data_IF_376017952927
#
_entry.id   IF_376017952927
#
_cell.length_a   1.000
_cell.length_b   1.000
_cell.length_c   1.000
_cell.angle_alpha   90.00
_cell.angle_beta   90.00
_cell.angle_gamma   90.00
#
_symmetry.space_group_name_H-M   'P 1'
#
loop_
_entity.id
_entity.type
_entity.pdbx_description
1 polymer ?
#
# COMPACT_ATOMS: atom_id res chain seq x y z
N UNK A 1 22.04 -44.17 9.85
CA UNK A 1 21.32 -43.33 8.72
C UNK A 1 22.33 -41.75 9.22
N UNK A 2 22.72 -40.94 9.76
CA UNK A 2 23.32 -40.05 10.41
C UNK A 2 25.17 -39.76 9.81
N UNK A 3 25.20 -40.77 10.28
CA UNK A 3 26.96 -41.37 9.81
C UNK A 3 27.53 -41.37 8.58
N UNK A 4 25.81 -41.89 7.30
CA UNK A 4 26.49 -41.74 5.92
C UNK A 4 26.35 -41.03 5.57
N UNK A 5 25.17 -40.12 6.07
CA UNK A 5 25.03 -38.33 5.63
C UNK A 5 26.49 -37.54 5.56
N UNK A 6 26.89 -37.91 6.85
CA UNK A 6 28.22 -37.21 7.15
C UNK A 6 29.48 -37.36 6.08
N UNK A 7 29.35 -38.95 6.30
CA UNK A 7 30.49 -39.58 5.08
C UNK A 7 29.79 -39.08 3.62
N UNK A 8 28.78 -38.92 3.15
CA UNK A 8 28.88 -38.78 1.67
C UNK A 8 28.85 -36.98 1.51
N UNK A 9 28.46 -35.67 2.79
CA UNK A 9 28.86 -34.45 2.61
C UNK A 9 30.69 -34.57 2.45
N UNK A 10 31.41 -35.63 3.39
CA UNK A 10 32.77 -35.55 3.57
C UNK A 10 33.17 -35.98 1.86
N UNK A 11 32.78 -37.16 1.16
CA UNK A 11 32.65 -37.45 0.20
C UNK A 11 32.62 -36.22 -1.57
N UNK A 12 31.58 -35.69 -1.17
CA UNK A 12 31.39 -34.75 -2.08
C UNK A 12 32.15 -33.05 -1.40
N UNK A 13 32.20 -33.12 -0.60
CA UNK A 13 33.38 -31.80 -0.37
C UNK A 13 34.81 -31.96 -0.84
N UNK A 14 35.44 -33.15 -0.66
CA UNK A 14 36.92 -33.48 -1.09
C UNK A 14 36.75 -34.36 -2.78
N UNK A 15 35.66 -33.85 -3.25
CA UNK A 15 35.73 -34.21 -4.45
C UNK A 15 36.29 -33.17 -5.98
N UNK A 16 37.18 -33.05 -6.31
CA UNK A 16 37.99 -32.31 -7.23
C UNK A 16 36.97 -31.01 -7.91
N UNK A 17 35.87 -31.49 -8.27
CA UNK A 17 34.85 -30.29 -9.06
C UNK A 17 34.26 -29.47 -8.17
N UNK A 18 34.30 -30.21 -6.54
CA UNK A 18 33.66 -29.20 -5.59
C UNK A 18 34.75 -28.37 -5.24
N UNK A 19 35.59 -28.82 -5.01
CA UNK A 19 37.47 -28.37 -4.72
C UNK A 19 37.29 -27.05 -5.42
N UNK A 20 37.12 -27.18 -7.30
CA UNK A 20 37.04 -25.93 -8.26
C UNK A 20 36.16 -25.27 -7.93
N UNK A 21 35.26 -25.89 -7.46
CA UNK A 21 33.88 -24.45 -7.47
C UNK A 21 34.48 -24.12 -6.21
N UNK A 22 34.52 -24.25 -5.23
CA UNK A 22 35.23 -23.87 -3.97
C UNK A 22 36.25 -23.30 -4.12
N UNK A 23 37.17 -23.25 -4.78
CA UNK A 23 38.43 -22.19 -5.11
C UNK A 23 37.62 -21.13 -6.17
N UNK A 24 36.60 -21.40 -6.84
CA UNK A 24 35.75 -20.37 -7.86
C UNK A 24 35.23 -19.61 -6.97
N UNK A 25 34.58 -19.40 -5.78
CA UNK A 25 33.74 -18.95 -5.18
C UNK A 25 34.71 -18.70 -4.05
N UNK A 26 35.71 -18.99 -3.84
CA UNK A 26 37.03 -18.53 -2.90
C UNK A 26 37.05 -17.07 -3.51
N UNK A 27 38.11 -17.03 -5.10
CA UNK A 27 38.84 -16.22 -5.96
C UNK A 27 37.43 -15.15 -6.15
N UNK A 28 36.35 -15.68 -5.89
CA UNK A 28 35.07 -14.23 -6.17
C UNK A 28 35.17 -13.63 -4.55
N UNK A 29 35.35 -14.09 -3.60
CA UNK A 29 35.21 -13.69 -2.18
C UNK A 29 36.25 -12.77 -2.23
N UNK A 30 37.77 -13.23 -2.62
CA UNK A 30 38.69 -12.34 -2.52
C UNK A 30 38.86 -10.98 -3.50
N UNK A 31 37.74 -11.10 -4.10
CA UNK A 31 37.22 -10.20 -5.03
C UNK A 31 36.15 -9.63 -4.60
N UNK A 32 35.62 -10.22 -3.46
CA UNK A 32 34.81 -9.18 -2.66
C UNK A 32 34.74 -7.90 -1.80
N UNK A 33 35.98 -7.68 -1.41
CA UNK A 33 36.53 -6.04 -0.96
C UNK A 33 35.63 -4.97 -2.04
N UNK A 34 35.92 -4.58 -3.27
CA UNK A 34 35.36 -4.07 -4.11
C UNK A 34 33.75 -3.91 -4.13
N UNK A 35 33.27 -5.25 -4.36
CA UNK A 35 32.00 -5.77 -4.28
C UNK A 35 30.95 -5.14 -2.70
N UNK A 36 31.68 -5.39 -1.71
CA UNK A 36 31.30 -5.12 -0.55
C UNK A 36 31.85 -3.64 -0.12
N UNK A 37 32.43 -2.74 -0.72
CA UNK A 37 32.95 -1.47 -0.86
C UNK A 37 31.05 -0.84 -1.69
N UNK A 38 31.24 -1.20 -2.92
CA UNK A 38 30.09 -1.05 -3.85
C UNK A 38 28.74 -0.84 -3.40
N UNK A 39 28.48 -2.24 -2.18
CA UNK A 39 27.14 -2.24 -1.77
C UNK A 39 27.19 -1.04 -0.90
N UNK A 40 27.93 -1.38 0.33
CA UNK A 40 28.13 -0.24 1.27
C UNK A 40 28.23 1.51 0.99
N UNK A 41 28.65 1.57 -0.52
CA UNK A 41 28.44 2.92 -0.78
C UNK A 41 27.13 3.21 -1.40
N UNK A 42 26.26 2.18 -2.02
CA UNK A 42 25.47 2.17 -2.62
C UNK A 42 24.32 2.78 -1.32
N UNK A 43 24.42 2.03 -0.52
CA UNK A 43 23.84 2.13 1.08
C UNK A 43 23.85 3.11 1.30
N UNK A 44 25.08 3.64 1.36
CA UNK A 44 25.60 5.20 2.48
C UNK A 44 24.90 6.14 1.53
N UNK A 45 25.06 6.32 0.27
CA UNK A 45 24.63 7.12 -0.81
C UNK A 45 22.86 7.28 -0.72
N UNK A 46 22.05 5.77 -0.33
CA UNK A 46 20.69 5.22 -0.48
C UNK A 46 19.96 6.60 0.62
N UNK A 47 20.95 6.04 2.21
CA UNK A 47 21.07 6.44 3.16
C UNK A 47 20.89 8.70 2.90
N UNK A 48 21.53 8.92 2.40
CA UNK A 48 22.75 10.14 2.26
C UNK A 48 21.20 10.39 1.41
N UNK A 49 20.45 10.17 0.50
CA UNK A 49 19.59 10.77 -0.41
C UNK A 49 17.95 10.91 0.46
N UNK A 50 17.48 10.03 1.38
CA UNK A 50 16.92 9.46 1.96
C UNK A 50 16.58 10.73 2.94
N UNK A 51 18.06 11.09 3.67
CA UNK A 51 17.96 11.74 4.90
C UNK A 51 17.61 13.26 4.71
N UNK A 52 18.37 13.64 3.12
CA UNK A 52 18.17 14.85 2.05
C UNK A 52 16.75 14.96 1.94
N UNK A 53 15.59 13.97 1.79
CA UNK A 53 14.40 14.23 1.46
C UNK A 53 13.62 14.63 3.14
N UNK A 54 14.00 14.25 4.29
CA UNK A 54 13.73 14.22 5.62
C UNK A 54 12.73 12.80 5.69
N UNK A 55 13.24 11.85 5.32
CA UNK A 55 13.07 10.35 5.17
C UNK A 55 14.00 9.67 6.17
N UNK A 56 13.54 9.27 7.43
CA UNK A 56 14.16 8.57 8.63
C UNK A 56 14.08 7.10 8.56
N UNK A 57 15.38 6.33 7.43
CA UNK A 57 15.29 5.32 7.37
C UNK A 57 15.13 4.44 8.18
N UNK A 58 15.61 4.89 9.61
CA UNK A 58 15.78 3.67 11.10
C UNK A 58 14.15 4.03 11.64
N UNK A 59 13.37 4.64 11.61
CA UNK A 59 12.43 5.39 11.71
C UNK A 59 10.81 4.28 11.10
N UNK A 60 11.23 4.62 9.65
CA UNK A 60 10.33 3.95 8.52
C UNK A 60 10.49 2.48 8.40
N UNK A 61 12.27 2.30 8.45
CA UNK A 61 12.28 0.51 8.81
C UNK A 61 11.72 -0.06 9.88
N UNK A 62 11.93 0.40 11.41
CA UNK A 62 10.54 0.19 12.26
C UNK A 62 9.43 -0.29 12.19
N UNK A 63 8.79 1.21 11.61
CA UNK A 63 7.59 1.21 11.58
C UNK A 63 6.92 -0.01 10.47
N UNK A 64 7.76 -0.03 9.23
CA UNK A 64 7.59 -1.29 8.47
C UNK A 64 7.75 -2.62 9.05
N UNK A 65 8.43 -2.71 9.87
CA UNK A 65 8.83 -3.88 10.45
C UNK A 65 7.70 -4.69 11.22
N UNK A 66 7.69 -3.36 12.57
CA UNK A 66 6.24 -3.49 13.19
C UNK A 66 5.29 -3.58 12.23
N UNK A 67 4.47 -3.12 11.30
CA UNK A 67 3.55 -3.38 10.02
C UNK A 67 3.66 -4.78 9.98
N UNK A 68 4.49 -5.40 9.32
CA UNK A 68 4.73 -6.74 9.13
C UNK A 68 4.45 -7.14 10.07
N UNK A 69 4.90 -7.84 10.73
CA UNK A 69 4.90 -8.37 12.37
C UNK A 69 3.28 -8.31 12.47
N UNK A 70 2.79 -6.87 12.70
CA UNK A 70 1.11 -6.76 13.03
C UNK A 70 0.37 -7.59 11.66
N UNK A 71 0.40 -7.46 10.74
CA UNK A 71 0.12 -8.31 9.29
C UNK A 71 -0.15 -9.55 9.30
N UNK A 72 0.95 -9.79 9.84
CA UNK A 72 1.27 -11.50 10.01
C UNK A 72 0.87 -11.81 11.22
N UNK A 73 0.16 -11.02 11.90
CA UNK A 73 0.30 -11.62 13.27
C UNK A 73 -1.40 -12.80 12.83
N UNK A 74 -1.55 -13.56 13.70
CA UNK A 74 -2.62 -14.76 13.58
C UNK A 74 -3.81 -14.03 13.68
N UNK A 75 -3.78 -12.73 14.83
CA UNK A 75 -5.21 -12.28 15.05
C UNK A 75 -5.35 -11.13 13.79
N UNK A 76 -4.80 -10.72 13.38
CA UNK A 76 -4.58 -9.96 11.67
C UNK A 76 -5.29 -10.78 10.74
N UNK A 77 -4.93 -11.95 10.42
CA UNK A 77 -5.42 -12.77 9.72
C UNK A 77 -6.72 -13.46 9.87
N UNK A 78 -7.24 -13.21 11.00
CA UNK A 78 -8.79 -13.95 11.46
C UNK A 78 -9.04 -12.58 11.71
N UNK A 79 -9.24 -10.97 11.71
CA UNK A 79 -10.08 -9.93 11.13
C UNK A 79 -10.04 -10.07 9.80
N UNK A 80 -8.83 -10.12 8.83
CA UNK A 80 -8.82 -9.62 7.38
C UNK A 80 -10.29 -11.14 6.90
N UNK A 81 -9.97 -11.98 8.02
CA UNK A 81 -10.66 -13.51 7.27
C UNK A 81 -12.21 -12.81 7.63
N UNK A 82 -12.67 -12.23 8.60
CA UNK A 82 -13.54 -11.59 9.20
C UNK A 82 -14.28 -10.68 8.32
N UNK A 83 -13.26 -9.85 7.52
CA UNK A 83 -13.76 -8.76 6.75
C UNK A 83 -14.35 -9.52 5.06
N UNK A 84 -13.12 -10.41 4.54
CA UNK A 84 -13.46 -11.43 3.48
C UNK A 84 -15.26 -11.90 3.42
N UNK A 85 -15.27 -12.53 4.98
CA UNK A 85 -16.50 -13.00 5.03
C UNK A 85 -17.44 -12.12 5.12
N UNK A 86 -17.58 -10.85 5.33
CA UNK A 86 -18.07 -9.42 5.52
C UNK A 86 -18.80 -9.24 3.93
N UNK A 87 -17.31 -9.38 2.98
CA UNK A 87 -17.35 -8.95 2.01
C UNK A 87 -17.91 -10.01 0.80
N UNK A 88 -18.10 -11.35 1.35
CA UNK A 88 -18.72 -12.24 1.13
C UNK A 88 -20.48 -12.34 0.96
N UNK A 89 -20.72 -11.87 2.34
CA UNK A 89 -22.22 -11.30 2.42
C UNK A 89 -22.88 -10.34 2.03
N UNK A 90 -22.16 -9.57 1.42
CA UNK A 90 -22.26 -8.15 0.79
C UNK A 90 -23.92 -7.75 0.01
N UNK A 91 -23.76 -9.23 -0.44
CA UNK A 91 -25.47 -9.19 -1.57
C UNK A 91 -26.28 -9.38 -0.03
N UNK A 92 -26.15 -9.99 0.81
CA UNK A 92 -27.16 -10.36 1.55
C UNK A 92 -27.36 -8.96 2.57
N UNK A 93 -26.63 -7.83 2.97
CA UNK A 93 -26.45 -6.93 3.32
C UNK A 93 -27.22 -5.51 2.46
N UNK A 94 -26.72 -5.39 1.36
CA UNK A 94 -27.17 -4.88 0.34
C UNK A 94 -28.93 -5.46 0.24
N UNK A 95 -28.90 -6.40 0.40
CA UNK A 95 -30.51 -6.79 0.65
C UNK A 95 -31.28 -6.43 0.74
N UNK A 96 -31.13 -6.60 2.58
CA UNK A 96 -31.41 -5.77 3.38
C UNK A 96 -31.06 -4.10 3.97
N UNK A 97 -29.92 -3.67 3.21
CA UNK A 97 -30.24 -2.47 3.48
C UNK A 97 -31.45 -1.43 2.43
N UNK A 98 -31.64 -2.89 1.06
CA UNK A 98 -32.33 -2.28 -0.03
C UNK A 98 -34.16 -2.40 0.62
N UNK A 99 -34.91 -3.35 1.10
CA UNK A 99 -35.21 -3.79 1.85
C UNK A 99 -35.63 -2.10 3.18
N UNK A 100 -35.04 -2.03 4.02
CA UNK A 100 -35.15 -0.84 4.70
C UNK A 100 -34.93 0.66 4.09
N UNK A 101 -34.24 0.65 3.23
CA UNK A 101 -34.55 1.73 2.24
C UNK A 101 -35.67 1.73 1.75
N UNK A 102 -36.76 0.50 1.08
CA UNK A 102 -37.78 0.42 -0.09
C UNK A 102 -38.88 1.22 1.55
N UNK A 103 -38.70 0.70 2.70
CA UNK A 103 -39.38 1.12 3.93
C UNK A 103 -39.24 2.76 3.93
N UNK A 104 -38.05 2.96 3.99
CA UNK A 104 -37.89 4.65 4.89
C UNK A 104 -38.37 5.22 3.24
N UNK A 105 -38.17 4.94 2.02
CA UNK A 105 -38.38 5.68 0.96
C UNK A 105 -39.96 6.15 1.30
N UNK A 106 -41.18 5.85 1.47
CA UNK A 106 -41.87 6.25 2.19
C UNK A 106 -41.83 7.66 2.89
N UNK A 107 -41.12 7.65 4.22
CA UNK A 107 -40.74 8.44 5.16
C UNK A 107 -39.79 9.42 4.86
N UNK A 108 -39.06 9.33 3.72
CA UNK A 108 -37.82 10.16 3.00
C UNK A 108 -38.38 10.96 2.22
N UNK A 109 -39.96 10.96 1.65
CA UNK A 109 -40.51 11.95 0.75
C UNK A 109 -40.54 13.15 1.22
N UNK A 110 -40.96 13.35 2.39
CA UNK A 110 -41.52 14.34 3.36
C UNK A 110 -40.22 15.22 3.20
N UNK A 111 -39.13 14.71 3.72
CA UNK A 111 -37.63 15.46 4.47
C UNK A 111 -36.81 15.75 3.44
N UNK A 112 -36.97 16.63 2.18
CA UNK A 112 -36.36 17.34 1.28
C UNK A 112 -35.39 16.02 0.78
N UNK A 113 -35.45 15.09 0.62
CA UNK A 113 -33.97 14.24 0.16
C UNK A 113 -34.40 14.40 -1.10
N UNK A 114 -33.59 14.22 -2.25
CA UNK A 114 -33.77 14.30 -3.59
C UNK A 114 -33.08 12.70 -4.17
N UNK A 115 -33.56 11.59 -3.96
CA UNK A 115 -33.12 10.49 -4.85
C UNK A 115 -31.91 10.76 -6.30
N UNK A 116 -32.49 12.28 -7.32
CA UNK A 116 -31.70 12.34 -8.41
C UNK A 116 -30.66 12.48 -8.15
N UNK A 117 -30.54 13.73 -7.18
CA UNK A 117 -29.04 14.36 -6.44
C UNK A 117 -28.49 13.17 -5.95
N UNK A 118 -28.51 11.99 -5.41
CA UNK A 118 -27.62 11.63 -4.80
C UNK A 118 -27.10 10.44 -6.29
N UNK A 119 -27.92 9.87 -7.01
CA UNK A 119 -27.42 9.20 -8.14
C UNK A 119 -26.59 9.92 -9.27
N UNK A 120 -26.61 11.39 -9.02
CA UNK A 120 -25.77 12.30 -9.86
C UNK A 120 -24.29 12.45 -9.09
N UNK A 121 -24.12 12.46 -7.55
CA UNK A 121 -23.17 12.64 -6.50
C UNK A 121 -22.69 11.07 -7.03
N UNK A 122 -23.34 9.69 -6.87
CA UNK A 122 -22.50 8.56 -7.56
C UNK A 122 -22.05 8.39 -8.08
N UNK A 123 -22.41 8.63 -9.62
CA UNK A 123 -21.95 8.45 -11.17
C UNK A 123 -20.79 9.79 -10.94
N UNK A 124 -20.76 10.80 -10.87
CA UNK A 124 -20.05 11.98 -10.79
C UNK A 124 -18.99 10.98 -10.38
N UNK A 125 -19.27 10.28 -8.67
CA UNK A 125 -18.09 10.04 -8.22
C UNK A 125 -17.68 8.74 -8.60
N UNK A 126 -18.07 7.49 -9.33
CA UNK A 126 -17.87 6.53 -9.98
C UNK A 126 -16.69 7.16 -11.03
N UNK A 127 -17.36 7.70 -12.44
CA UNK A 127 -16.62 8.48 -13.42
C UNK A 127 -15.20 9.06 -12.79
N UNK A 128 -15.15 9.59 -11.89
CA UNK A 128 -13.86 10.50 -11.36
C UNK A 128 -13.07 9.27 -10.99
N UNK A 129 -13.16 8.11 -10.44
CA UNK A 129 -12.56 7.36 -9.79
C UNK A 129 -11.77 6.48 -10.93
N UNK A 130 -12.98 5.82 -11.69
CA UNK A 130 -12.60 5.21 -13.43
C UNK A 130 -11.90 6.15 -13.89
N UNK A 131 -11.44 7.18 -14.04
CA UNK A 131 -10.94 7.85 -14.62
C UNK A 131 -9.44 7.59 -13.56
N UNK A 132 -8.96 8.66 -12.32
CA UNK A 132 -8.58 8.37 -11.34
C UNK A 132 -7.63 7.12 -11.44
N UNK A 133 -8.24 6.12 -12.03
CA UNK A 133 -7.19 4.70 -11.50
C UNK A 133 -6.54 4.58 -13.03
N UNK A 134 -7.43 5.10 -13.97
CA UNK A 134 -6.55 4.86 -15.46
C UNK A 134 -5.48 5.49 -15.55
N UNK A 135 -5.56 6.91 -14.58
CA UNK A 135 -4.04 7.48 -14.46
C UNK A 135 -3.07 6.80 -13.86
N UNK A 136 -1.71 6.45 -14.66
CA UNK A 136 -1.15 5.74 -13.83
C UNK A 136 -0.20 6.83 -12.69
N UNK A 137 0.21 6.40 -10.93
CA UNK A 137 0.66 7.79 -10.42
C UNK A 137 2.14 7.99 -10.42
N UNK A 138 1.57 9.42 -10.55
CA UNK A 138 2.62 10.48 -11.00
C UNK A 138 3.68 10.29 -9.06
N UNK A 139 4.65 10.69 -9.27
CA UNK A 139 5.73 10.76 -8.59
C UNK A 139 5.66 12.63 -8.54
N UNK A 140 5.00 12.76 -7.18
CA UNK A 140 5.08 15.03 -7.00
C UNK A 140 6.16 14.66 -6.18
N UNK A 141 7.12 15.39 -6.13
CA UNK A 141 7.99 16.14 -5.61
C UNK A 141 7.80 17.68 -4.63
N UNK A 142 8.33 18.03 -3.93
CA UNK A 142 7.98 19.28 -3.34
C UNK A 142 7.25 20.25 -3.80
N UNK A 143 8.14 20.79 -4.87
CA UNK A 143 7.56 21.67 -5.70
C UNK A 143 6.34 21.07 -6.43
N UNK A 144 6.22 20.28 -7.31
CA UNK A 144 5.41 19.16 -7.78
C UNK A 144 3.90 19.69 -6.69
N UNK A 145 3.97 19.40 -5.66
CA UNK A 145 2.62 19.54 -4.54
C UNK A 145 2.44 21.25 -4.76
N UNK A 146 3.26 22.07 -4.59
CA UNK A 146 3.04 23.33 -5.29
C UNK A 146 1.82 23.28 -6.29
N UNK A 147 2.57 22.84 -7.38
CA UNK A 147 2.06 23.10 -9.03
C UNK A 147 0.40 22.25 -8.56
N UNK A 148 0.30 21.03 -8.22
CA UNK A 148 -0.71 20.30 -7.75
C UNK A 148 -1.89 20.72 -7.18
N UNK A 149 -1.30 22.12 -6.09
CA UNK A 149 -1.78 23.05 -5.48
C UNK A 149 -2.99 24.26 -6.49
N UNK A 150 -2.01 24.47 -7.48
CA UNK A 150 -2.13 25.49 -8.52
C UNK A 150 -3.15 25.31 -9.40
N UNK A 151 -3.22 23.76 -9.53
CA UNK A 151 -4.26 23.40 -10.48
C UNK A 151 -5.39 23.61 -10.40
N UNK A 152 -6.35 24.21 -11.39
CA UNK A 152 -7.57 24.73 -11.90
C UNK A 152 -8.74 23.92 -11.50
N UNK A 153 -8.57 22.46 -11.80
CA UNK A 153 -9.56 21.72 -11.26
C UNK A 153 -9.57 21.34 -9.78
N UNK A 154 -8.12 20.99 -9.17
CA UNK A 154 -8.15 20.83 -8.25
C UNK A 154 -8.58 22.18 -7.10
N UNK A 155 -8.42 22.99 -7.53
CA UNK A 155 -9.01 24.57 -6.84
C UNK A 155 -10.21 24.26 -6.69
N UNK A 156 -11.38 23.33 -7.74
CA UNK A 156 -12.51 23.76 -8.29
C UNK A 156 -13.16 22.70 -6.78
N UNK A 157 -12.88 21.74 -6.91
CA UNK A 157 -12.91 20.49 -5.91
C UNK A 157 -12.41 20.89 -4.55
N UNK A 158 -11.64 21.93 -4.25
CA UNK A 158 -11.27 22.45 -2.68
C UNK A 158 -12.46 23.09 -2.71
N UNK A 159 -12.65 24.18 -3.30
CA UNK A 159 -13.81 25.06 -3.46
C UNK A 159 -15.12 25.01 -3.14
N UNK A 160 -15.06 23.40 -3.51
CA UNK A 160 -16.40 22.89 -3.41
C UNK A 160 -16.51 22.65 -2.36
N UNK A 161 -15.37 21.66 -1.70
CA UNK A 161 -15.22 20.95 -0.09
C UNK A 161 -15.44 22.31 0.52
N UNK A 162 -15.10 23.68 0.38
CA UNK A 162 -15.22 24.56 1.48
C UNK A 162 -16.49 25.08 1.77
N UNK A 163 -17.30 25.40 0.26
CA UNK A 163 -18.43 25.70 0.39
C UNK A 163 -19.46 24.78 1.05
N UNK A 164 -19.16 23.32 0.69
CA UNK A 164 -19.75 22.08 1.69
C UNK A 164 -19.75 22.11 2.66
N UNK A 165 -18.51 22.39 3.80
CA UNK A 165 -18.04 22.72 5.26
C UNK A 165 -18.87 24.07 5.33
N UNK A 166 -19.13 24.99 4.87
CA UNK A 166 -19.81 26.29 5.46
C UNK A 166 -21.30 25.70 5.67
N UNK A 167 -21.76 24.89 4.55
CA UNK A 167 -23.30 24.67 4.79
C UNK A 167 -23.49 23.60 5.86
N UNK A 168 -22.84 22.47 5.69
CA UNK A 168 -22.70 21.74 6.20
C UNK A 168 -22.69 22.12 7.80
N UNK A 169 -21.35 22.94 8.27
CA UNK A 169 -21.47 23.42 9.32
C UNK A 169 -22.45 24.67 9.87
N UNK A 170 -23.72 25.06 9.25
CA UNK A 170 -24.72 25.85 9.31
C UNK A 170 -26.01 24.95 10.02
N UNK A 171 -25.57 23.85 9.56
CA UNK A 171 -26.80 22.92 9.85
C UNK A 171 -26.90 21.45 10.60
N UNK A 172 -25.46 22.10 11.31
CA UNK A 172 -25.01 20.90 12.37
C UNK A 172 -24.93 22.03 13.91
#
# INVERSE_FOLDING_TARGET
ERLGAALNIAEKLTAPEMVEKLDGLLKLADQMPGLVAMKVDMLDEAYREADAKGVNIDERLGAALQMAEKLTAPEMVEKLDGLLKLADQVPGLVAMTADMIDERMKEINDSGFDPKALIEVASSANTALTNARAEPPTKVGLFGMLKVLKDPDRQKGLGFLMNFLKYFGRNI
#
